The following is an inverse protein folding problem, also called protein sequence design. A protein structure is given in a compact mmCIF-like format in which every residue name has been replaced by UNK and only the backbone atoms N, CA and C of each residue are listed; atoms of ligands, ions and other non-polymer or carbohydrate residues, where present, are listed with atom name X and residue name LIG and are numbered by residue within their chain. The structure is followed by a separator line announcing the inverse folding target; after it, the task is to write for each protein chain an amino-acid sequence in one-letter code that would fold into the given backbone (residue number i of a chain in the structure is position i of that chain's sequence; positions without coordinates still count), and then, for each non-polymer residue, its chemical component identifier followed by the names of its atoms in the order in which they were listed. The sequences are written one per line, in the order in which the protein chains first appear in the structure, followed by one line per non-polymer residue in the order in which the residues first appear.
data_IF_933333359347
#
_entry.id   IF_933333359347
#
_cell.length_a   1.000
_cell.length_b   1.000
_cell.length_c   1.000
_cell.angle_alpha   90.00
_cell.angle_beta   90.00
_cell.angle_gamma   90.00
#
_symmetry.space_group_name_H-M   'P 1'
#
loop_
_entity.id
_entity.type
_entity.pdbx_description
1 polymer ?
#
# COMPACT_ATOMS: atom_id res chain seq x y z
N UNK A 1 6.13 13.87 -13.53
CA UNK A 1 4.91 14.33 -12.17
C UNK A 1 5.22 13.17 -10.94
N UNK A 2 4.53 12.48 -12.03
CA UNK A 2 3.99 10.71 -11.34
C UNK A 2 5.48 10.39 -10.46
N UNK A 3 6.30 10.23 -10.64
CA UNK A 3 7.70 9.39 -9.94
C UNK A 3 8.34 10.70 -8.61
N UNK A 4 7.94 12.22 -8.91
CA UNK A 4 8.07 12.59 -8.22
C UNK A 4 6.98 13.15 -6.99
N UNK A 5 6.10 12.89 -7.24
CA UNK A 5 4.59 12.76 -6.33
C UNK A 5 4.98 11.31 -5.21
N UNK A 6 5.56 10.37 -5.78
CA UNK A 6 5.79 9.13 -5.02
C UNK A 6 7.00 9.13 -4.44
N UNK A 7 7.95 9.65 -4.70
CA UNK A 7 9.26 10.54 -3.79
C UNK A 7 8.71 10.99 -2.58
N UNK A 8 7.65 12.23 -2.55
CA UNK A 8 7.25 12.70 -1.90
C UNK A 8 6.34 12.08 -0.75
N UNK A 9 5.38 10.79 -1.09
CA UNK A 9 4.53 10.15 -0.53
C UNK A 9 5.43 9.16 0.58
N UNK A 10 6.75 8.46 -0.53
CA UNK A 10 7.95 7.93 0.86
C UNK A 10 8.14 8.83 1.96
N UNK A 11 8.79 9.83 1.40
CA UNK A 11 9.46 10.25 2.94
C UNK A 11 7.98 10.57 4.28
N UNK A 12 6.93 10.57 3.40
CA UNK A 12 5.65 10.80 4.68
C UNK A 12 5.62 9.09 5.06
N UNK A 13 5.13 8.22 4.31
CA UNK A 13 4.83 6.71 4.44
C UNK A 13 6.35 6.20 5.73
N UNK A 14 7.33 6.56 5.66
CA UNK A 14 8.09 6.17 6.28
C UNK A 14 8.31 6.94 7.78
N UNK A 15 7.91 7.88 7.87
CA UNK A 15 7.62 8.69 9.16
C UNK A 15 5.95 7.88 9.86
N UNK A 16 5.02 7.77 8.81
CA UNK A 16 3.80 7.26 9.29
C UNK A 16 3.48 6.01 9.71
N UNK A 17 4.46 5.55 9.39
CA UNK A 17 4.87 3.74 10.06
C UNK A 17 5.00 3.48 10.71
N UNK A 18 6.10 4.28 11.98
CA UNK A 18 6.20 4.10 13.34
C UNK A 18 5.08 5.03 14.33
N UNK A 19 4.44 5.77 13.97
CA UNK A 19 3.14 6.51 14.44
C UNK A 19 2.03 5.56 14.49
N UNK A 20 1.75 5.20 13.52
CA UNK A 20 0.61 4.23 13.24
C UNK A 20 0.75 2.86 13.76
N UNK A 21 2.47 2.35 13.91
CA UNK A 21 2.33 1.08 14.38
C UNK A 21 2.18 1.09 16.10
N UNK A 22 3.11 2.42 16.63
CA UNK A 22 2.37 2.81 17.89
C UNK A 22 1.58 3.15 18.47
N UNK A 23 0.54 3.33 17.60
CA UNK A 23 -1.28 4.09 17.95
C UNK A 23 -1.63 2.91 18.23
N UNK A 24 -1.64 2.00 17.25
CA UNK A 24 -2.24 0.29 16.80
C UNK A 24 -2.05 -1.12 17.12
N UNK A 25 -0.54 -1.01 17.68
CA UNK A 25 -0.08 -1.99 17.53
C UNK A 25 1.11 -2.59 18.89
N UNK A 26 1.41 -1.13 19.98
CA UNK A 26 2.25 -0.70 20.40
C UNK A 26 3.64 -0.85 20.42
N UNK A 27 3.88 -0.61 19.24
CA UNK A 27 4.83 -0.76 18.67
C UNK A 27 5.61 -2.53 18.11
N UNK A 28 4.59 -3.35 18.28
CA UNK A 28 4.38 -4.61 17.51
C UNK A 28 4.47 -4.53 16.20
N UNK A 29 5.85 -4.71 15.52
CA UNK A 29 5.97 -4.85 14.05
C UNK A 29 4.93 -5.76 13.26
N UNK A 30 4.96 -5.85 12.20
CA UNK A 30 4.57 -6.95 11.51
C UNK A 30 5.87 -7.90 10.85
N UNK A 31 5.89 -8.97 10.91
CA UNK A 31 6.74 -9.77 10.25
C UNK A 31 6.54 -10.70 8.89
N UNK A 32 5.24 -10.95 8.46
CA UNK A 32 4.81 -11.42 7.56
C UNK A 32 3.75 -10.81 6.80
N UNK A 33 4.15 -11.14 5.39
CA UNK A 33 3.47 -10.28 4.59
C UNK A 33 2.10 -10.12 4.70
N UNK A 34 1.43 -10.83 4.28
CA UNK A 34 -0.36 -11.10 4.97
C UNK A 34 -0.33 -9.89 5.64
N UNK A 35 0.13 -9.98 7.00
CA UNK A 35 -0.09 -9.35 8.45
C UNK A 35 -0.42 -7.88 7.71
N UNK A 36 1.28 -7.45 7.46
CA UNK A 36 1.53 -6.45 6.44
C UNK A 36 0.67 -5.75 5.68
N UNK A 37 0.12 -6.16 4.89
CA UNK A 37 -0.99 -6.17 4.02
C UNK A 37 -2.15 -5.64 4.40
N UNK A 38 -2.90 -6.50 5.31
CA UNK A 38 -3.88 -6.31 6.01
C UNK A 38 -3.77 -4.98 6.53
N UNK A 39 -2.30 -4.57 7.79
CA UNK A 39 -2.37 -4.12 8.60
C UNK A 39 -2.13 -2.53 7.41
N UNK A 40 -1.99 -2.16 6.53
CA UNK A 40 -1.86 -1.26 5.39
C UNK A 40 -3.46 -1.16 5.01
N UNK A 41 -4.40 -2.24 4.64
CA UNK A 41 -5.46 -2.26 4.53
C UNK A 41 -6.67 -1.45 5.12
N UNK A 42 -6.29 -1.99 6.80
CA UNK A 42 -7.15 -1.55 7.71
C UNK A 42 -6.94 -0.23 8.24
N UNK A 43 -5.62 -0.35 9.36
CA UNK A 43 -5.43 0.54 10.56
C UNK A 43 -4.61 1.93 9.59
N UNK A 44 -3.91 1.72 8.77
CA UNK A 44 -2.93 2.81 7.99
C UNK A 44 -4.06 3.40 6.81
N UNK A 45 -4.81 2.95 6.28
CA UNK A 45 -5.60 3.41 5.55
C UNK A 45 -6.65 4.24 6.74
N UNK A 46 -7.51 3.45 7.66
CA UNK A 46 -8.26 4.58 8.46
C UNK A 46 -7.81 6.13 8.96
N UNK A 47 -6.63 5.38 9.52
CA UNK A 47 -5.39 6.85 9.84
C UNK A 47 -5.50 7.95 8.95
N UNK A 48 -5.50 7.92 7.56
CA UNK A 48 -5.12 8.06 6.38
C UNK A 48 -6.74 8.69 5.96
N UNK A 49 -7.25 7.79 5.44
CA UNK A 49 -8.75 8.33 4.67
C UNK A 49 -10.23 8.44 5.53
N UNK A 50 -9.81 8.25 6.95
CA UNK A 50 -11.22 7.73 7.73
C UNK A 50 -11.55 6.04 7.47
N UNK A 51 -11.16 5.36 6.47
CA UNK A 51 -12.10 4.14 6.54
C UNK A 51 -11.10 3.21 5.67
N UNK A 52 -11.50 1.98 5.79
CA UNK A 52 -10.33 1.02 5.07
C UNK A 52 -10.36 0.90 3.65
N UNK A 53 -9.61 0.20 2.93
CA UNK A 53 -9.58 -0.19 1.72
C UNK A 53 -10.36 -0.94 1.47
N UNK A 54 -11.40 -1.10 0.39
CA UNK A 54 -12.41 -1.89 -0.28
C UNK A 54 -12.09 -3.19 -0.44
N UNK A 55 -10.66 -2.97 -0.92
CA UNK A 55 -10.60 -4.62 -1.29
C UNK A 55 -9.30 -5.05 -1.41
N UNK A 56 -8.62 -5.98 -0.86
CA UNK A 56 -6.97 -6.56 -1.06
C UNK A 56 -6.86 -7.87 -2.09
N UNK A 57 -6.38 -7.88 -2.89
CA UNK A 57 -6.70 -9.37 -3.82
C UNK A 57 -5.15 -9.72 -3.94
N UNK A 58 -5.14 -11.02 -3.96
CA UNK A 58 -3.32 -11.77 -4.79
C UNK A 58 -3.70 -11.76 -6.30
N UNK A 59 -3.03 -10.93 -7.01
CA UNK A 59 -2.97 -11.23 -9.33
C UNK A 59 -3.17 -12.39 -8.85
N UNK A 60 -3.86 -13.28 -9.91
CA UNK A 60 -4.04 -14.95 -10.19
C UNK A 60 -2.86 -15.29 -11.42
N UNK A 61 -2.58 -13.95 -12.12
CA UNK A 61 -1.30 -14.01 -12.79
C UNK A 61 0.11 -14.25 -12.19
N UNK A 62 -0.10 -13.16 -11.18
CA UNK A 62 1.51 -13.13 -10.81
C UNK A 62 1.14 -13.19 -9.35
N UNK A 63 2.23 -14.55 -8.75
CA UNK A 63 1.99 -14.82 -7.39
C UNK A 63 2.93 -13.80 -6.27
N UNK A 64 3.97 -13.03 -7.37
CA UNK A 64 4.27 -11.22 -6.20
C UNK A 64 3.59 -10.24 -6.30
N UNK A 65 2.58 -10.36 -7.52
CA UNK A 65 1.50 -9.48 -6.89
C UNK A 65 0.23 -9.34 -6.37
N UNK A 66 0.29 -8.17 -5.78
CA UNK A 66 -1.16 -7.97 -5.22
C UNK A 66 -1.37 -6.67 -5.26
N UNK A 67 -2.97 -6.50 -5.14
CA UNK A 67 -3.86 -5.56 -5.68
C UNK A 67 -4.80 -4.81 -4.20
N UNK A 68 -4.59 -4.01 -4.24
CA UNK A 68 -5.35 -2.91 -2.93
C UNK A 68 -6.07 -2.11 -3.75
N UNK A 69 -7.41 -1.74 -3.74
CA UNK A 69 -8.69 -1.46 -4.34
C UNK A 69 -9.27 -0.31 -3.91
N UNK A 70 -9.77 0.71 -4.34
CA UNK A 70 -10.51 1.86 -4.00
C UNK A 70 -11.44 2.15 -4.85
N UNK A 71 -12.96 1.51 -4.54
CA UNK A 71 -13.57 2.24 -5.62
C UNK A 71 -14.07 3.90 -5.28
N UNK A 72 -13.73 4.04 -4.43
CA UNK A 72 -14.04 5.39 -4.07
C UNK A 72 -12.73 6.18 -3.15
N UNK A 73 -12.01 6.94 -4.05
CA UNK A 73 -10.51 7.29 -3.54
C UNK A 73 -11.19 8.16 -3.14
N UNK A 74 -11.09 8.76 -1.33
CA UNK A 74 -11.26 9.76 -0.51
C UNK A 74 -10.51 10.76 -0.97
N UNK A 75 -9.28 10.80 -2.15
CA UNK A 75 -8.53 12.02 -1.89
C UNK A 75 -9.18 13.02 -3.06
N UNK A 76 -10.46 12.35 -3.96
CA UNK A 76 -11.35 13.26 -4.31
C UNK A 76 -12.06 14.40 -3.76
N UNK A 77 -11.87 13.80 -1.94
CA UNK A 77 -13.08 15.17 -1.40
C UNK A 77 -11.61 16.53 -1.06
N UNK A 78 -10.52 16.33 -1.02
CA UNK A 78 -9.41 17.45 -0.74
C UNK A 78 -8.74 17.90 -1.75
N UNK A 79 -8.99 17.49 -3.61
CA UNK A 79 -8.31 18.09 -4.24
C UNK A 79 -9.66 18.59 -5.05
N UNK A 80 -9.79 19.25 -6.12
CA UNK A 80 -10.72 19.65 -7.01
C UNK A 80 -9.65 18.97 -8.60
N UNK A 81 -9.76 18.31 -8.81
CA UNK A 81 -8.89 17.23 -10.25
C UNK A 81 -10.46 17.73 -11.02
N UNK A 82 -9.69 18.46 -12.32
CA UNK A 82 -10.97 18.58 -13.43
C UNK A 82 -11.07 17.04 -13.80
N UNK A 83 -12.21 16.70 -14.04
CA UNK A 83 -12.54 15.54 -15.21
C UNK A 83 -11.74 14.58 -15.95
N UNK A 84 -11.03 15.93 -16.57
CA UNK A 84 -10.50 15.63 -17.62
C UNK A 84 -8.67 15.38 -17.73
N UNK A 85 -8.13 15.65 -16.52
CA UNK A 85 -6.84 15.75 -15.74
C UNK A 85 -6.38 15.69 -14.46
N UNK A 86 -6.02 13.99 -14.10
CA UNK A 86 -5.27 14.10 -13.09
C UNK A 86 -5.51 13.43 -12.12
N UNK A 87 -6.67 12.21 -12.11
CA UNK A 87 -6.58 11.22 -11.04
C UNK A 87 -5.73 10.55 -10.35
N UNK A 88 -4.67 10.30 -11.51
CA UNK A 88 -3.82 9.26 -11.24
C UNK A 88 -2.09 10.27 -10.40
N UNK A 89 -2.40 11.32 -10.07
CA UNK A 89 -0.99 12.26 -9.35
C UNK A 89 -1.31 12.17 -8.11
N UNK A 90 -2.33 11.96 -7.23
CA UNK A 90 -2.70 11.83 -6.15
C UNK A 90 -2.43 10.26 -5.60
N UNK A 91 -3.09 9.45 -6.20
CA UNK A 91 -2.76 7.78 -6.33
C UNK A 91 -1.27 7.87 -6.27
N UNK A 92 -0.62 8.40 -7.34
CA UNK A 92 0.76 7.95 -6.90
C UNK A 92 1.48 8.63 -5.73
N UNK A 93 0.90 9.58 -5.03
CA UNK A 93 1.32 10.04 -3.86
C UNK A 93 1.05 8.94 -2.85
N UNK A 94 -0.05 8.36 -2.51
CA UNK A 94 -0.25 7.23 -2.44
C UNK A 94 0.53 6.21 -2.40
N UNK A 95 0.82 5.82 -3.20
CA UNK A 95 1.16 4.65 -3.69
C UNK A 95 2.94 4.67 -2.78
N UNK A 96 3.19 6.08 -3.41
CA UNK A 96 4.91 5.99 -2.49
C UNK A 96 5.12 5.97 -0.95
N UNK A 97 3.45 5.99 -0.23
CA UNK A 97 3.10 6.05 1.08
C UNK A 97 3.45 4.30 1.16
N UNK A 98 2.31 3.53 0.52
CA UNK A 98 2.59 2.32 0.58
C UNK A 98 4.09 1.45 0.56
N UNK A 99 4.51 1.88 -0.62
CA UNK A 99 5.89 1.54 -1.02
C UNK A 99 6.82 1.68 0.03
N UNK A 100 7.05 2.49 0.68
CA UNK A 100 7.80 3.16 1.77
C UNK A 100 7.67 2.36 3.01
N UNK A 101 6.43 2.22 3.53
CA UNK A 101 6.19 1.42 4.62
C UNK A 101 6.40 0.17 4.30
N UNK A 102 5.90 -0.86 3.51
CA UNK A 102 6.08 -2.08 2.77
C UNK A 102 8.13 -2.10 3.00
N UNK A 103 8.72 -1.59 1.99
CA UNK A 103 10.29 -1.25 2.45
C UNK A 103 10.71 -1.46 3.53
N UNK A 104 10.20 -0.01 4.77
CA UNK A 104 10.56 -0.46 5.71
C UNK A 104 10.27 -1.04 6.65
N UNK A 105 9.46 -1.91 6.29
CA UNK A 105 9.15 -3.53 6.84
C UNK A 105 9.93 -4.55 6.42
N UNK A 106 10.89 -4.53 6.05
CA UNK A 106 11.80 -5.18 4.96
C UNK A 106 10.57 -5.85 3.88
N UNK A 107 9.62 -5.32 3.19
CA UNK A 107 9.17 -6.09 2.08
C UNK A 107 9.36 -5.26 0.89
N UNK A 108 10.76 -5.52 0.50
CA UNK A 108 11.05 -4.75 -0.90
C UNK A 108 10.09 -5.05 -2.33
N UNK A 109 9.89 -3.75 -2.54
CA UNK A 109 8.58 -3.90 -3.22
C UNK A 109 8.68 -2.67 -4.48
N UNK A 110 7.84 -2.54 -6.23
CA UNK A 110 7.46 -1.14 -6.56
C UNK A 110 6.11 -1.55 -6.48
N UNK A 111 5.39 -0.43 -6.57
CA UNK A 111 4.28 0.21 -6.03
C UNK A 111 3.49 0.84 -7.20
N UNK A 112 2.52 0.73 -7.84
CA UNK A 112 2.11 1.64 -8.89
C UNK A 112 0.63 1.90 -8.34
N UNK A 113 -0.12 3.10 -9.31
CA UNK A 113 -1.49 3.13 -9.55
C UNK A 113 -2.10 3.48 -10.40
N UNK A 114 -2.75 2.83 -10.80
CA UNK A 114 -4.23 2.44 -11.89
C UNK A 114 -5.26 2.74 -11.62
N UNK A 115 -5.90 3.16 -13.02
CA UNK A 115 -7.56 3.36 -12.69
C UNK A 115 -8.53 2.01 -13.02
N UNK A 116 -9.20 1.96 -12.50
CA UNK A 116 -9.95 0.64 -12.10
C UNK A 116 -11.38 0.74 -11.60
N UNK A 117 -12.22 0.66 -12.78
CA UNK A 117 -13.59 0.45 -12.16
C UNK A 117 -14.12 1.63 -11.60
N UNK A 118 -14.27 3.04 -11.93
CA UNK A 118 -13.95 4.23 -11.47
C UNK A 118 -13.04 4.42 -9.95
N UNK A 119 -12.86 3.85 -9.98
CA UNK A 119 -11.89 3.63 -8.58
C UNK A 119 -10.40 3.72 -9.05
N UNK A 120 -9.46 3.16 -7.96
CA UNK A 120 -8.21 3.51 -8.20
C UNK A 120 -7.49 2.18 -7.39
N UNK A 121 -7.23 1.33 -8.11
CA UNK A 121 -5.86 0.33 -7.74
C UNK A 121 -4.71 0.54 -8.02
N UNK A 122 -4.26 0.10 -6.52
CA UNK A 122 -2.65 0.11 -6.03
C UNK A 122 -2.13 -1.41 -6.10
N UNK A 123 -1.44 -1.39 -7.20
CA UNK A 123 -0.71 -2.44 -7.93
C UNK A 123 1.12 -2.72 -7.04
N UNK A 124 1.38 -3.72 -6.19
CA UNK A 124 1.99 -4.05 -5.20
C UNK A 124 3.17 -4.91 -6.28
N UNK A 125 3.83 -4.80 -6.48
CA UNK A 125 4.68 -6.41 -6.86
C UNK A 125 5.72 -6.20 -6.10
N UNK A 126 5.69 -7.55 -5.65
CA UNK A 126 7.20 -7.37 -4.78
C UNK A 126 8.37 -8.43 -5.39
N UNK A 127 9.77 -7.91 -4.40
CA UNK A 127 10.92 -8.95 -5.00
C UNK A 127 10.38 -10.87 -5.00
N UNK A 128 10.91 -11.10 -5.97
CA UNK A 128 11.35 -13.03 -5.55
C UNK A 128 11.44 -13.17 -4.07
N UNK A 129 12.32 -12.43 -3.80
CA UNK A 129 12.77 -12.84 -2.35
C UNK A 129 11.96 -12.92 -1.19
N UNK A 130 10.97 -11.92 -1.44
CA UNK A 130 9.81 -11.71 -0.64
C UNK A 130 9.01 -13.10 -0.72
N UNK A 131 8.58 -13.37 -1.92
CA UNK A 131 7.23 -15.05 -1.88
C UNK A 131 8.48 -15.79 -1.24
N UNK A 132 9.72 -16.25 -1.41
CA UNK A 132 10.53 -17.19 -1.42
C UNK A 132 10.72 -17.00 0.06
N UNK A 133 10.81 -16.04 0.96
CA UNK A 133 10.91 -16.00 2.33
C UNK A 133 9.67 -16.34 2.92
N UNK A 134 8.54 -15.33 2.82
CA UNK A 134 7.28 -16.24 3.38
C UNK A 134 6.81 -17.49 3.17
N UNK A 135 6.80 -18.49 1.83
CA UNK A 135 6.89 -19.57 1.67
C UNK A 135 7.64 -20.57 2.54
N UNK A 136 8.71 -20.36 3.28
CA UNK A 136 9.99 -20.57 3.56
C UNK A 136 9.22 -20.61 5.87
N UNK A 137 8.37 -19.91 5.61
CA UNK A 137 8.03 -19.40 6.91
C UNK A 137 7.17 -20.25 7.14
N UNK A 138 5.89 -20.53 6.31
CA UNK A 138 4.74 -21.14 6.28
C UNK A 138 5.47 -23.12 6.59
N UNK A 139 6.57 -23.43 6.41
CA UNK A 139 7.06 -24.57 6.16
C UNK A 139 8.00 -24.65 7.48
N UNK A 140 8.05 -23.87 7.94
CA UNK A 140 9.10 -24.07 9.42
C UNK A 140 8.20 -24.91 10.55
N UNK A 141 9.15 -25.78 11.22
CA UNK A 141 8.39 -26.24 12.08
C UNK A 141 7.61 -25.52 13.07
N UNK A 142 6.05 -25.72 13.77
CA UNK A 142 5.62 -24.92 14.05
C UNK A 142 6.49 -25.13 15.90
#
# INVERSE_FOLDING_TARGET
LVFRLASYGKLVGIRLLDVVTLREKGYRRETKLLGMLMFIKSAVWKNLFGKEADKLERSNDDQCTYLLIEKEPVVNTFISVPKDKGMLNCAAFVAGIVQAMLEASNFPCQVSAHWWNNGTAYVIRFEELVISREAAMVDGPR
#
